data_IF_164695941783
#
_entry.id   IF_164695941783
#
_cell.length_a   1.000
_cell.length_b   1.000
_cell.length_c   1.000
_cell.angle_alpha   90.00
_cell.angle_beta   90.00
_cell.angle_gamma   90.00
#
_symmetry.space_group_name_H-M   'P 1'
#
loop_
_entity.id
_entity.type
_entity.pdbx_description
1 polymer ?
#
# COMPACT_ATOMS: atom_id res chain seq x y z
N UNK A 1 -8.76 -24.03 13.41
CA UNK A 1 -7.72 -23.88 14.60
C UNK A 1 -6.22 -24.22 14.31
N UNK A 2 -5.30 -24.01 15.08
CA UNK A 2 -4.13 -24.27 14.93
C UNK A 2 -3.88 -25.08 16.47
N UNK A 3 -3.47 -25.99 15.98
CA UNK A 3 -3.08 -27.15 17.13
C UNK A 3 -2.19 -26.54 18.58
N UNK A 4 -2.37 -26.96 19.42
CA UNK A 4 -2.06 -26.42 20.63
C UNK A 4 -0.32 -26.48 20.55
N UNK A 5 0.02 -27.56 19.83
CA UNK A 5 1.66 -28.35 19.91
C UNK A 5 2.66 -27.44 18.48
N UNK A 6 1.29 -26.75 17.69
CA UNK A 6 2.06 -25.93 16.80
C UNK A 6 2.52 -24.69 17.12
N UNK A 7 1.10 -23.75 18.02
CA UNK A 7 1.38 -22.58 19.06
C UNK A 7 2.71 -22.72 20.18
N UNK A 8 2.88 -24.28 20.70
CA UNK A 8 4.09 -23.89 21.17
C UNK A 8 5.43 -24.13 21.01
N UNK A 9 5.34 -24.87 19.75
CA UNK A 9 6.43 -24.48 18.63
C UNK A 9 7.15 -23.11 18.08
N UNK A 10 5.37 -22.80 18.05
CA UNK A 10 6.21 -21.27 17.69
C UNK A 10 6.92 -19.83 18.63
N UNK A 11 6.27 -20.28 19.80
CA UNK A 11 6.30 -19.74 20.94
C UNK A 11 7.37 -19.97 21.28
N UNK A 12 8.46 -21.11 21.57
CA UNK A 12 10.08 -21.65 21.57
C UNK A 12 11.06 -21.07 20.79
N UNK A 13 10.32 -21.01 19.45
CA UNK A 13 11.01 -20.58 18.28
C UNK A 13 11.45 -19.57 18.52
N UNK A 14 10.27 -18.02 18.69
CA UNK A 14 10.03 -16.89 18.97
C UNK A 14 11.12 -17.00 20.16
N UNK A 15 10.85 -16.86 21.23
CA UNK A 15 11.96 -17.02 22.54
C UNK A 15 13.45 -17.79 22.40
N UNK A 16 13.38 -18.28 21.43
CA UNK A 16 15.09 -18.94 20.88
C UNK A 16 16.20 -17.56 20.08
N UNK A 17 14.98 -16.99 19.24
CA UNK A 17 15.34 -16.07 18.52
C UNK A 17 15.82 -14.77 19.60
N UNK A 18 14.93 -14.28 19.98
CA UNK A 18 15.11 -13.26 21.33
C UNK A 18 16.73 -13.44 21.83
N UNK A 19 16.61 -14.74 22.86
CA UNK A 19 18.05 -15.16 23.32
C UNK A 19 19.06 -14.86 22.90
N UNK A 20 19.01 -15.44 21.02
CA UNK A 20 19.97 -15.13 20.09
C UNK A 20 20.36 -13.57 19.64
N UNK A 21 19.64 -12.50 20.10
CA UNK A 21 19.60 -11.72 19.53
C UNK A 21 20.83 -10.07 20.00
N UNK A 22 21.83 -10.64 19.02
CA UNK A 22 22.94 -9.44 19.25
C UNK A 22 23.02 -8.53 17.87
N UNK A 23 23.95 -7.57 18.06
CA UNK A 23 23.92 -6.24 17.63
C UNK A 23 25.10 -7.13 16.13
N UNK A 24 25.31 -8.18 15.80
CA UNK A 24 25.51 -8.40 14.66
C UNK A 24 24.75 -9.62 13.66
N UNK A 25 23.72 -9.98 14.53
CA UNK A 25 22.14 -10.24 13.48
C UNK A 25 21.00 -9.93 13.62
N UNK A 26 21.00 -8.55 14.68
CA UNK A 26 19.67 -7.05 14.81
C UNK A 26 19.16 -8.28 13.22
N UNK A 27 19.63 -7.08 12.06
CA UNK A 27 19.17 -7.39 10.50
C UNK A 27 17.99 -8.52 10.27
N UNK A 28 19.30 -9.68 9.84
CA UNK A 28 18.62 -10.92 9.73
C UNK A 28 17.29 -11.07 11.06
N UNK A 29 17.10 -10.95 12.47
CA UNK A 29 16.58 -11.29 13.24
C UNK A 29 15.28 -10.61 12.88
N UNK A 30 15.40 -9.48 12.88
CA UNK A 30 14.16 -8.44 12.88
C UNK A 30 13.00 -8.81 11.52
N UNK A 31 13.92 -9.23 10.09
CA UNK A 31 13.47 -9.74 9.11
C UNK A 31 12.92 -11.16 9.76
N UNK A 32 13.53 -12.33 10.07
CA UNK A 32 12.54 -13.52 10.65
C UNK A 32 11.36 -13.14 11.04
N UNK A 33 11.73 -12.42 12.41
CA UNK A 33 10.42 -11.36 13.29
C UNK A 33 9.40 -10.89 12.04
N UNK A 34 8.95 -10.32 11.27
CA UNK A 34 8.47 -9.84 10.37
C UNK A 34 7.73 -10.83 9.53
N UNK A 35 8.34 -12.27 9.19
CA UNK A 35 7.87 -13.32 8.91
C UNK A 35 6.84 -13.99 9.86
N UNK A 36 7.36 -13.81 10.59
CA UNK A 36 6.57 -14.46 12.04
C UNK A 36 4.97 -13.79 11.90
N UNK A 37 5.34 -12.33 12.47
CA UNK A 37 4.31 -11.72 12.89
C UNK A 37 3.39 -11.43 11.20
N UNK A 38 3.85 -11.75 9.86
CA UNK A 38 3.14 -11.84 9.05
C UNK A 38 2.16 -13.46 8.79
N UNK A 39 2.90 -13.93 9.51
CA UNK A 39 2.44 -15.61 9.42
C UNK A 39 0.98 -15.48 10.38
N UNK A 40 1.11 -15.11 11.86
CA UNK A 40 0.37 -14.92 12.65
C UNK A 40 -0.77 -13.85 12.40
N UNK A 41 -0.42 -12.58 11.59
CA UNK A 41 -1.89 -11.92 10.88
C UNK A 41 -2.79 -12.34 10.03
N UNK A 42 -2.24 -13.32 9.43
CA UNK A 42 -2.76 -14.18 8.52
C UNK A 42 -3.89 -15.63 9.39
N UNK A 43 -2.92 -16.07 10.03
CA UNK A 43 -3.65 -17.14 11.22
C UNK A 43 -4.93 -16.28 11.95
N UNK A 44 -5.57 -16.24 11.72
CA UNK A 44 -7.00 -15.64 13.32
C UNK A 44 -6.31 -16.26 14.49
N UNK A 45 -6.37 -15.80 15.00
CA UNK A 45 -6.24 -15.31 16.61
C UNK A 45 -4.98 -16.08 17.61
N UNK A 46 -4.16 -15.29 18.20
CA UNK A 46 -3.48 -15.48 19.44
C UNK A 46 -3.25 -14.19 20.23
N UNK A 47 -3.60 -14.21 21.56
CA UNK A 47 -3.38 -13.39 22.35
C UNK A 47 -2.24 -13.41 23.40
N UNK A 48 -0.77 -12.95 22.41
CA UNK A 48 0.21 -13.11 23.25
C UNK A 48 0.17 -12.12 24.59
N UNK A 49 -0.02 -12.28 25.82
CA UNK A 49 0.93 -11.69 26.73
C UNK A 49 2.08 -12.02 26.72
N UNK A 50 3.24 -11.33 26.67
CA UNK A 50 4.27 -11.28 26.79
C UNK A 50 5.15 -10.18 27.73
N UNK A 51 4.71 -11.00 29.32
CA UNK A 51 5.67 -10.24 30.26
C UNK A 51 7.06 -10.49 30.00
N UNK A 52 7.94 -8.89 30.12
CA UNK A 52 8.76 -8.48 30.03
C UNK A 52 9.43 -8.12 31.50
N UNK A 53 9.94 -9.12 32.27
CA UNK A 53 10.87 -8.44 33.46
C UNK A 53 11.71 -7.91 33.60
N UNK A 54 12.06 -6.78 33.53
CA UNK A 54 13.19 -5.90 33.29
C UNK A 54 13.94 -5.94 34.65
N UNK A 55 15.20 -6.25 34.09
CA UNK A 55 16.07 -6.70 35.53
C UNK A 55 17.28 -5.62 34.80
N UNK A 56 17.68 -4.48 35.71
CA UNK A 56 18.67 -3.77 36.08
C UNK A 56 18.79 -2.40 35.30
N UNK A 57 19.19 -1.87 36.13
CA UNK A 57 19.43 -0.14 35.59
C UNK A 57 21.11 0.18 35.84
N UNK A 58 21.65 0.76 34.80
CA UNK A 58 22.91 1.78 34.74
C UNK A 58 22.91 3.01 34.29
N UNK A 59 23.91 3.99 34.43
CA UNK A 59 23.17 5.28 34.94
C UNK A 59 23.59 6.13 33.41
N UNK A 60 23.07 7.43 33.67
CA UNK A 60 23.27 8.69 32.76
C UNK A 60 23.60 9.40 31.89
N UNK A 61 24.03 9.41 30.99
CA UNK A 61 24.49 9.96 30.33
C UNK A 61 23.47 11.34 29.07
N UNK A 62 24.16 12.12 29.00
CA UNK A 62 23.04 13.61 28.75
C UNK A 62 22.60 13.80 27.22
N UNK A 63 21.59 14.41 27.15
CA UNK A 63 20.44 14.34 26.07
C UNK A 63 21.30 15.04 24.72
N UNK A 64 21.52 14.73 23.82
CA UNK A 64 21.60 15.58 22.72
C UNK A 64 20.59 15.66 21.99
N UNK A 65 19.90 17.12 22.06
CA UNK A 65 18.49 17.58 21.97
C UNK A 65 18.45 17.60 20.06
N UNK A 66 18.83 16.24 19.42
CA UNK A 66 17.77 16.04 17.69
C UNK A 66 16.34 17.35 17.68
N UNK A 67 16.83 17.88 16.71
CA UNK A 67 15.53 18.54 16.61
C UNK A 67 14.83 17.70 15.32
N UNK A 68 13.65 16.74 16.08
CA UNK A 68 12.66 16.21 15.05
C UNK A 68 12.27 17.34 13.73
N UNK A 69 12.08 16.40 12.75
CA UNK A 69 12.29 16.57 11.47
C UNK A 69 10.63 15.75 10.76
N UNK A 70 9.94 16.40 10.50
CA UNK A 70 8.47 16.02 10.75
C UNK A 70 8.47 14.85 9.86
N UNK A 71 9.20 14.19 9.72
CA UNK A 71 9.14 12.73 8.40
C UNK A 71 8.71 11.41 8.80
N UNK A 72 8.75 11.07 10.15
CA UNK A 72 8.74 9.81 10.70
C UNK A 72 7.76 9.21 11.17
N UNK A 73 6.19 10.18 10.86
CA UNK A 73 5.23 9.70 11.89
C UNK A 73 3.93 8.70 10.67
N UNK A 74 4.93 8.92 9.51
CA UNK A 74 4.14 8.03 8.45
C UNK A 74 4.05 6.32 8.24
N UNK A 75 5.07 5.95 8.78
CA UNK A 75 5.31 4.71 8.41
C UNK A 75 4.71 3.55 9.24
N UNK A 76 3.80 4.00 10.02
CA UNK A 76 3.08 2.70 11.15
C UNK A 76 1.68 1.95 10.37
N UNK A 77 1.67 1.49 9.10
CA UNK A 77 0.67 1.16 8.31
C UNK A 77 1.10 -0.04 8.06
N UNK A 78 0.95 -1.36 8.51
CA UNK A 78 0.83 -2.76 8.12
C UNK A 78 -0.40 -1.77 7.04
N UNK A 79 -0.17 -2.85 5.62
CA UNK A 79 -1.28 -2.46 4.71
C UNK A 79 -1.67 -3.93 4.49
N UNK A 80 -2.87 -4.91 5.20
CA UNK A 80 -2.92 -5.86 5.10
C UNK A 80 -3.86 -5.66 3.54
N UNK A 81 -3.69 -6.44 3.02
CA UNK A 81 -4.63 -6.89 1.57
C UNK A 81 -5.94 -7.28 1.90
N UNK A 82 -7.32 -6.81 1.56
CA UNK A 82 -8.21 -7.62 1.18
C UNK A 82 -8.07 -7.14 -0.11
N UNK A 83 -7.74 -7.51 -0.95
CA UNK A 83 -8.31 -7.27 -2.52
C UNK A 83 -9.97 -8.34 -2.54
N UNK A 84 -11.08 -7.53 -2.46
CA UNK A 84 -12.29 -7.90 -3.21
C UNK A 84 -11.94 -8.48 -4.63
N UNK A 85 -11.72 -9.40 -4.41
CA UNK A 85 -12.08 -10.51 -6.28
C UNK A 85 -13.69 -10.32 -6.23
N UNK A 86 -13.98 -9.49 -6.53
CA UNK A 86 -15.40 -8.68 -7.56
C UNK A 86 -15.02 -8.88 -8.89
N UNK A 87 -14.98 -9.41 -9.44
CA UNK A 87 -15.45 -9.82 -11.13
C UNK A 87 -15.57 -10.66 -11.56
N UNK A 88 -16.88 -10.70 -11.61
CA UNK A 88 -17.80 -11.48 -12.48
C UNK A 88 -18.89 -11.23 -13.32
N UNK A 89 -18.88 -11.05 -14.46
CA UNK A 89 -19.58 -11.05 -15.93
C UNK A 89 -20.68 -9.95 -15.54
N UNK A 90 -21.63 -9.47 -16.82
CA UNK A 90 -22.25 -9.09 -17.53
C UNK A 90 -21.60 -9.36 -19.21
N UNK A 91 -21.81 -10.29 -19.65
CA UNK A 91 -21.76 -10.15 -21.24
C UNK A 91 -23.14 -10.06 -21.85
N UNK A 92 -23.43 -8.94 -22.38
CA UNK A 92 -24.71 -9.02 -23.26
C UNK A 92 -24.06 -8.18 -24.33
N UNK A 93 -24.14 -8.94 -25.28
CA UNK A 93 -23.85 -8.36 -27.00
C UNK A 93 -25.22 -9.12 -27.63
N UNK A 94 -25.66 -7.53 -27.73
CA UNK A 94 -26.11 -7.46 -29.25
C UNK A 94 -27.36 -6.63 -29.08
N UNK A 95 -27.05 -5.61 -29.88
CA UNK A 95 -28.19 -4.59 -31.15
C UNK A 95 -29.27 -4.70 -30.46
N UNK A 96 -29.80 -3.32 -30.58
CA UNK A 96 -30.91 -3.11 -30.69
C UNK A 96 -30.85 -1.17 -30.78
N UNK A 97 -31.34 -0.20 -32.16
CA UNK A 97 -31.03 1.13 -32.56
C UNK A 97 -31.91 1.69 -31.51
N UNK A 98 -31.89 2.47 -30.42
CA UNK A 98 -33.22 3.39 -29.52
C UNK A 98 -32.18 4.99 -29.67
N UNK A 99 -33.22 5.71 -30.23
CA UNK A 99 -33.19 7.10 -30.20
C UNK A 99 -32.69 8.17 -28.93
N UNK A 100 -31.73 9.16 -28.72
CA UNK A 100 -30.90 9.88 -27.76
C UNK A 100 -32.50 10.65 -27.40
N UNK A 101 -32.72 10.65 -26.42
CA UNK A 101 -33.69 11.43 -24.96
C UNK A 101 -34.07 10.66 -23.67
N UNK A 102 -33.75 11.59 -22.90
CA UNK A 102 -33.92 10.68 -21.43
C UNK A 102 -33.34 9.24 -21.07
N UNK A 103 -31.82 9.67 -20.94
CA UNK A 103 -31.50 8.93 -19.85
C UNK A 103 -31.72 9.16 -18.57
N UNK A 104 -32.70 8.61 -17.68
CA UNK A 104 -33.76 8.65 -16.41
C UNK A 104 -32.14 8.25 -15.86
N UNK A 105 -31.70 9.02 -14.54
CA UNK A 105 -30.81 8.74 -13.56
C UNK A 105 -31.64 7.52 -12.67
N UNK A 106 -30.58 6.30 -12.81
CA UNK A 106 -31.11 5.03 -12.16
C UNK A 106 -30.08 5.66 -10.45
N UNK A 107 -31.48 6.14 -9.90
CA UNK A 107 -31.75 6.37 -8.53
C UNK A 107 -31.08 4.99 -7.75
N UNK A 108 -30.10 4.39 -7.80
CA UNK A 108 -29.18 3.30 -6.94
C UNK A 108 -30.01 4.06 -5.29
N UNK A 109 -30.77 2.96 -4.60
CA UNK A 109 -31.36 3.06 -3.48
C UNK A 109 -30.37 4.05 -2.94
N UNK A 110 -30.59 5.13 -2.09
CA UNK A 110 -30.01 5.97 -0.89
C UNK A 110 -29.62 5.56 0.37
N UNK A 111 -29.15 4.20 0.78
CA UNK A 111 -28.36 4.01 2.06
C UNK A 111 -28.33 5.50 2.66
N UNK A 112 -28.79 5.84 3.62
CA UNK A 112 -29.37 6.38 4.42
C UNK A 112 -27.86 6.73 4.90
N UNK A 113 -26.87 7.51 4.13
CA UNK A 113 -25.53 7.84 4.69
C UNK A 113 -25.20 8.50 5.75
N UNK A 114 -25.19 7.83 7.04
CA UNK A 114 -25.36 8.17 8.49
C UNK A 114 -24.10 8.44 9.55
N UNK A 115 -22.94 8.47 8.45
CA UNK A 115 -21.90 8.98 8.76
C UNK A 115 -21.28 10.29 8.85
N UNK A 116 -20.33 10.98 9.31
CA UNK A 116 -19.38 12.15 9.42
C UNK A 116 -18.93 12.30 8.22
N UNK A 117 -19.13 13.30 7.45
CA UNK A 117 -18.42 13.38 5.93
C UNK A 117 -17.79 14.73 6.17
N UNK A 118 -16.63 14.75 5.30
CA UNK A 118 -15.36 15.52 5.15
C UNK A 118 -15.69 15.99 3.78
N UNK A 119 -15.35 17.10 3.42
CA UNK A 119 -15.07 17.57 2.32
C UNK A 119 -13.84 18.27 1.84
N UNK A 120 -12.95 17.84 1.26
CA UNK A 120 -11.27 18.67 1.46
C UNK A 120 -10.69 18.46 -0.12
N UNK A 121 -9.72 18.90 -0.42
CA UNK A 121 -9.03 18.65 -2.05
C UNK A 121 -7.71 18.02 -1.36
N UNK A 122 -7.88 16.89 -2.51
CA UNK A 122 -6.59 15.42 -2.42
C UNK A 122 -5.33 16.06 -2.35
N UNK A 123 -4.67 15.80 -1.62
CA UNK A 123 -3.63 16.03 -1.60
C UNK A 123 -2.51 14.87 -1.59
N UNK A 124 -2.16 14.53 -2.71
CA UNK A 124 -1.96 13.54 -3.30
C UNK A 124 -0.07 12.98 -2.62
N UNK A 125 -0.01 12.02 -2.00
CA UNK A 125 1.51 10.99 -1.66
C UNK A 125 2.13 10.93 -2.69
N UNK A 126 3.11 9.88 -2.63
CA UNK A 126 3.96 8.70 -2.93
C UNK A 126 2.96 7.46 -3.03
N UNK A 127 2.35 7.39 -2.30
CA UNK A 127 1.34 6.46 -1.93
C UNK A 127 0.19 6.72 -1.47
N UNK A 128 -1.71 6.79 -2.46
CA UNK A 128 -2.64 7.05 -1.93
C UNK A 128 -2.57 9.12 -1.55
N UNK A 129 -3.62 9.96 -0.91
CA UNK A 129 -3.08 10.53 -0.65
C UNK A 129 -4.15 11.02 1.15
N UNK A 130 -3.91 12.56 0.95
CA UNK A 130 -4.95 12.84 2.18
C UNK A 130 -6.01 13.99 1.62
N UNK A 131 -6.71 14.29 2.44
CA UNK A 131 -7.96 15.31 1.87
C UNK A 131 -7.21 16.54 3.24
N UNK A 132 -7.47 17.56 2.37
CA UNK A 132 -7.06 19.10 3.14
C UNK A 132 -8.07 19.45 3.34
N UNK A 133 -8.38 20.31 4.46
CA UNK A 133 -7.41 20.13 5.65
C UNK A 133 -7.85 19.08 6.32
N UNK A 134 -8.64 18.23 6.46
CA UNK A 134 -8.17 16.96 7.18
C UNK A 134 -7.68 16.00 7.01
N UNK A 135 -6.31 16.69 7.50
CA UNK A 135 -5.22 15.29 7.52
C UNK A 135 -5.51 13.55 8.09
N UNK A 136 -6.70 13.27 8.76
CA UNK A 136 -6.62 12.33 9.29
C UNK A 136 -7.59 11.42 8.00
N UNK A 137 -8.58 11.98 6.97
CA UNK A 137 -8.90 11.32 6.23
C UNK A 137 -8.08 11.02 4.38
N UNK A 138 -7.37 9.70 5.07
CA UNK A 138 -6.91 8.97 4.34
C UNK A 138 -7.84 8.81 2.87
N UNK A 139 -6.99 8.89 1.56
CA UNK A 139 -7.82 8.08 0.46
C UNK A 139 -6.72 7.06 0.05
N UNK A 140 -7.13 5.93 -0.13
CA UNK A 140 -6.44 4.60 -0.73
C UNK A 140 -5.92 4.86 -2.13
N UNK A 141 -4.98 4.86 -2.86
CA UNK A 141 -4.61 4.47 -4.33
C UNK A 141 -5.36 3.56 -5.11
N UNK A 142 -5.80 2.73 -4.72
CA UNK A 142 -7.26 1.98 -5.21
C UNK A 142 -8.03 2.96 -5.40
N UNK A 143 -8.75 3.49 -4.85
CA UNK A 143 -9.60 4.47 -4.94
C UNK A 143 -9.04 5.59 -5.64
N UNK A 144 -8.09 6.26 -5.53
CA UNK A 144 -7.64 7.27 -6.64
C UNK A 144 -8.11 6.69 -8.08
N UNK A 145 -7.37 5.49 -8.15
CA UNK A 145 -6.72 4.78 -9.50
C UNK A 145 -8.88 4.44 -10.48
N UNK A 146 -9.35 4.05 -9.36
CA UNK A 146 -10.95 3.40 -10.22
C UNK A 146 -11.46 4.36 -10.06
N UNK A 147 -11.44 6.05 -9.61
CA UNK A 147 -12.05 7.39 -9.77
C UNK A 147 -11.49 8.04 -10.45
N UNK A 148 -9.96 7.85 -11.21
CA UNK A 148 -9.14 8.62 -12.16
C UNK A 148 -8.47 9.90 -10.94
N UNK A 149 -8.65 9.87 -9.51
CA UNK A 149 -8.45 10.98 -8.95
C UNK A 149 -6.90 11.62 -9.59
N UNK A 150 -6.92 13.04 -9.09
CA UNK A 150 -5.78 13.68 -9.60
C UNK A 150 -5.48 15.23 -8.01
N UNK A 151 -4.27 15.40 -8.13
CA UNK A 151 -4.01 16.11 -7.28
C UNK A 151 -4.88 17.50 -7.13
N UNK A 152 -5.33 17.66 -5.94
CA UNK A 152 -5.99 19.43 -5.90
C UNK A 152 -7.91 18.74 -6.37
N UNK A 153 -8.25 17.61 -6.41
CA UNK A 153 -9.57 17.25 -7.01
C UNK A 153 -10.49 17.07 -5.62
N UNK A 154 -11.64 17.95 -5.77
CA UNK A 154 -12.04 18.03 -4.44
C UNK A 154 -13.30 16.87 -4.01
N UNK A 155 -13.07 16.37 -2.73
CA UNK A 155 -13.85 14.83 -2.68
C UNK A 155 -14.84 14.97 -1.65
N UNK A 156 -15.32 14.53 -1.04
CA UNK A 156 -16.46 14.29 -0.41
C UNK A 156 -16.37 12.66 0.14
N UNK A 157 -15.85 12.41 1.32
CA UNK A 157 -15.29 11.13 2.06
C UNK A 157 -16.44 10.94 3.17
N UNK A 158 -17.38 9.95 3.61
CA UNK A 158 -18.60 9.96 4.26
C UNK A 158 -17.95 9.05 4.89
N UNK A 159 -17.87 8.52 6.19
CA UNK A 159 -17.40 7.66 7.34
C UNK A 159 -18.19 6.75 7.12
N UNK A 160 -17.95 5.01 7.05
CA UNK A 160 -18.71 3.89 6.70
C UNK A 160 -18.72 3.52 8.06
N UNK A 161 -18.04 3.52 8.64
CA UNK A 161 -17.61 2.28 9.89
C UNK A 161 -15.95 2.90 10.09
N UNK A 162 -15.77 2.38 11.72
CA UNK A 162 -14.50 2.41 12.48
C UNK A 162 -13.97 1.20 12.77
N UNK A 163 -13.04 0.92 12.28
CA UNK A 163 -12.28 -0.82 12.37
C UNK A 163 -11.83 -0.60 14.32
N UNK A 164 -12.63 -0.75 15.28
CA UNK A 164 -11.56 -0.14 16.81
C UNK A 164 -10.15 -1.30 16.82
N UNK A 165 -10.14 -2.20 15.81
CA UNK A 165 -8.97 -3.22 16.04
C UNK A 165 -7.99 -2.44 15.46
N UNK A 166 -7.82 -2.18 14.16
CA UNK A 166 -7.37 -1.78 13.54
C UNK A 166 -6.92 -0.33 13.30
N UNK A 167 -7.85 0.85 14.15
CA UNK A 167 -7.63 1.67 14.61
C UNK A 167 -8.23 3.08 12.72
N UNK A 168 -8.25 1.83 11.47
CA UNK A 168 -8.73 2.30 10.91
C UNK A 168 -10.23 3.29 10.41
N UNK A 169 -10.32 4.08 9.92
CA UNK A 169 -11.68 4.39 9.24
C UNK A 169 -11.58 3.86 8.10
N UNK A 170 -12.82 3.66 7.43
CA UNK A 170 -13.10 3.32 6.32
C UNK A 170 -14.42 4.21 5.65
N UNK A 171 -13.96 5.21 4.67
CA UNK A 171 -14.80 6.18 4.08
C UNK A 171 -15.28 5.40 2.40
N UNK A 172 -16.58 6.39 2.18
CA UNK A 172 -17.11 6.02 0.72
C UNK A 172 -16.94 7.67 0.13
N UNK A 173 -16.18 7.18 -0.57
CA UNK A 173 -15.02 8.71 -1.73
C UNK A 173 -16.48 9.07 -2.68
N UNK A 174 -16.76 10.44 -2.97
CA UNK A 174 -17.22 10.73 -3.81
C UNK A 174 -16.97 12.28 -4.35
N UNK A 175 -16.06 12.20 -5.68
CA UNK A 175 -15.98 13.41 -6.43
C UNK A 175 -16.95 14.36 -6.53
N UNK A 176 -16.50 15.99 -5.75
CA UNK A 176 -17.35 16.94 -6.33
C UNK A 176 -16.84 18.11 -7.43
N UNK A 177 -15.91 17.59 -7.50
CA UNK A 177 -15.17 18.66 -8.68
C UNK A 177 -13.43 18.25 -8.97
N UNK A 178 -13.27 18.37 -10.20
CA UNK A 178 -12.04 18.05 -10.95
C UNK A 178 -10.62 19.25 -10.53
N UNK A 179 -9.72 19.34 -10.51
CA UNK A 179 -9.24 20.30 -10.75
C UNK A 179 -8.47 20.67 -11.81
N UNK A 180 -8.42 22.03 -12.36
CA UNK A 180 -8.01 22.42 -13.30
C UNK A 180 -6.76 22.54 -13.46
N UNK A 181 -6.23 21.67 -13.36
CA UNK A 181 -4.35 21.05 -13.96
C UNK A 181 -3.91 20.91 -12.76
N UNK A 182 -2.43 20.99 -12.74
CA UNK A 182 -1.72 20.07 -11.87
C UNK A 182 -0.70 21.40 -10.90
N UNK A 183 -1.29 22.10 -10.51
CA UNK A 183 -0.81 23.29 -9.61
C UNK A 183 -0.38 23.06 -8.56
N UNK A 184 0.90 23.08 -7.98
CA UNK A 184 1.09 22.72 -7.08
C UNK A 184 1.97 20.76 -6.76
N UNK A 185 1.45 20.06 -8.10
CA UNK A 185 1.68 18.74 -7.23
C UNK A 185 3.42 19.07 -8.06
N UNK A 186 4.19 18.52 -7.04
CA UNK A 186 5.60 17.88 -6.89
C UNK A 186 5.87 16.44 -7.23
N UNK A 187 4.69 15.82 -7.14
CA UNK A 187 5.23 14.24 -7.13
C UNK A 187 5.40 13.59 -8.70
N UNK A 188 5.89 13.03 -8.90
CA UNK A 188 6.02 12.34 -10.04
C UNK A 188 5.73 11.23 -10.28
N UNK A 189 5.56 10.27 -11.79
CA UNK A 189 5.28 8.84 -11.38
C UNK A 189 6.25 8.07 -13.16
N UNK A 190 6.61 7.63 -12.44
CA UNK A 190 7.22 6.31 -13.83
C UNK A 190 6.01 5.08 -13.69
N UNK A 191 5.30 4.72 -14.75
CA UNK A 191 4.14 3.75 -15.28
C UNK A 191 5.34 2.68 -15.52
N UNK A 192 4.38 1.51 -15.03
CA UNK A 192 4.76 0.17 -16.11
C UNK A 192 6.36 -0.28 -15.49
N UNK A 193 6.61 0.55 -14.83
CA UNK A 193 8.13 -0.19 -14.80
C UNK A 193 8.72 -1.45 -14.70
N UNK A 194 9.44 -2.21 -15.47
CA UNK A 194 9.80 -3.53 -14.86
C UNK A 194 10.58 -4.08 -13.65
N UNK A 195 10.70 -4.74 -13.12
CA UNK A 195 11.40 -4.60 -11.98
C UNK A 195 12.17 -6.02 -12.51
N UNK A 196 13.53 -5.84 -11.80
CA UNK A 196 14.92 -6.49 -11.80
C UNK A 196 15.42 -6.36 -10.90
N UNK A 197 16.36 -7.75 -10.18
CA UNK A 197 17.04 -8.39 -9.24
C UNK A 197 18.33 -7.60 -9.56
N UNK A 198 18.86 -7.59 -8.51
CA UNK A 198 20.39 -7.06 -8.72
C UNK A 198 21.06 -8.09 -7.47
N UNK A 199 21.59 -9.80 -8.04
CA UNK A 199 22.48 -10.67 -7.40
C UNK A 199 23.80 -10.07 -5.89
N UNK A 200 24.35 -8.47 -6.90
CA UNK A 200 25.36 -8.31 -6.16
C UNK A 200 25.17 -7.44 -4.67
N UNK A 201 24.60 -7.03 -4.76
CA UNK A 201 23.22 -5.85 -3.64
C UNK A 201 22.33 -6.42 -3.52
N UNK A 202 21.96 -7.80 -3.66
CA UNK A 202 20.25 -8.51 -3.58
C UNK A 202 18.98 -7.47 -3.41
N UNK A 203 19.34 -6.52 -4.08
CA UNK A 203 18.03 -5.88 -4.35
C UNK A 203 17.32 -5.39 -5.76
N UNK A 204 15.85 -5.55 -5.47
CA UNK A 204 15.26 -5.06 -6.37
C UNK A 204 14.86 -3.42 -7.23
N UNK A 205 15.47 -3.13 -8.64
CA UNK A 205 15.58 -2.02 -8.58
C UNK A 205 14.83 -1.86 -10.44
N UNK A 206 14.32 -0.81 -10.70
CA UNK A 206 14.18 -1.40 -12.57
C UNK A 206 15.17 0.69 -12.82
N UNK A 207 15.16 0.37 -14.32
CA UNK A 207 15.52 0.97 -15.42
C UNK A 207 14.93 1.68 -15.79
N UNK A 208 15.04 3.20 -15.53
CA UNK A 208 14.46 4.35 -16.42
C UNK A 208 15.21 5.24 -17.13
N UNK A 209 14.83 5.51 -18.67
CA UNK A 209 15.18 6.76 -19.28
C UNK A 209 14.69 7.93 -18.92
N UNK A 210 14.55 8.79 -18.00
CA UNK A 210 13.96 10.06 -17.61
C UNK A 210 14.84 11.36 -17.96
N UNK A 211 13.44 11.74 -19.05
CA UNK A 211 13.60 12.75 -19.69
C UNK A 211 12.96 14.53 -18.84
N UNK A 212 13.06 14.50 -17.81
CA UNK A 212 12.25 14.99 -16.79
C UNK A 212 13.54 16.90 -16.54
N UNK A 213 12.86 17.56 -17.09
CA UNK A 213 13.88 19.01 -17.06
C UNK A 213 14.43 19.31 -16.54
N UNK A 214 14.55 19.00 -14.99
CA UNK A 214 14.62 19.40 -13.89
C UNK A 214 16.10 18.14 -13.46
N UNK A 215 16.28 16.47 -13.86
CA UNK A 215 16.98 16.35 -13.76
C UNK A 215 18.30 16.16 -14.91
N UNK A 216 19.16 16.75 -14.35
CA UNK A 216 20.36 16.74 -15.31
C UNK A 216 21.19 15.88 -16.35
N UNK A 217 20.76 14.55 -16.43
CA UNK A 217 21.52 13.73 -16.67
C UNK A 217 20.38 13.39 -18.18
N UNK A 218 20.45 14.52 -19.01
CA UNK A 218 20.08 13.72 -20.25
C UNK A 218 20.58 12.62 -21.17
N UNK A 219 19.73 11.51 -21.37
CA UNK A 219 19.89 10.27 -21.97
C UNK A 219 21.05 9.44 -21.21
N UNK A 220 20.75 9.16 -20.03
CA UNK A 220 21.82 8.26 -19.01
C UNK A 220 20.55 7.54 -18.50
N UNK A 221 20.29 5.92 -18.67
CA UNK A 221 19.83 5.33 -18.07
C UNK A 221 20.01 5.27 -16.40
N UNK A 222 19.11 5.75 -15.79
CA UNK A 222 19.12 5.56 -14.56
C UNK A 222 18.63 4.50 -13.93
N UNK A 223 19.06 3.57 -12.97
CA UNK A 223 18.81 2.98 -12.31
C UNK A 223 18.31 3.49 -11.04
N UNK A 224 16.80 2.92 -10.46
CA UNK A 224 16.24 3.52 -8.97
C UNK A 224 16.37 1.61 -8.45
N UNK A 225 16.65 2.25 -6.90
CA UNK A 225 16.66 0.79 -6.21
C UNK A 225 15.37 0.88 -5.49
N UNK A 226 14.67 0.10 -5.47
CA UNK A 226 13.51 -0.44 -5.03
C UNK A 226 13.51 -0.57 -2.93
N UNK A 227 12.94 -0.06 -2.33
CA UNK A 227 12.70 -0.19 -0.83
C UNK A 227 12.14 -1.69 -0.65
N UNK A 228 13.00 -2.00 0.37
CA UNK A 228 12.50 -3.23 0.80
C UNK A 228 10.90 -3.02 1.83
N UNK A 229 10.95 -2.13 2.71
CA UNK A 229 9.05 -1.46 2.86
C UNK A 229 8.52 -1.10 1.78
N UNK A 230 8.15 -1.67 0.75
CA UNK A 230 7.48 -1.73 -0.24
C UNK A 230 7.83 -3.17 -0.89
N UNK A 231 9.25 -3.82 -1.45
CA UNK A 231 9.37 -4.92 -1.72
C UNK A 231 8.35 -6.10 -1.19
N UNK A 232 8.12 -6.52 0.09
CA UNK A 232 7.42 -7.40 0.85
C UNK A 232 6.41 -6.80 0.52
N UNK A 233 5.70 -6.30 1.31
CA UNK A 233 4.30 -6.12 1.41
C UNK A 233 3.84 -6.59 0.42
N UNK A 234 4.27 -5.78 -1.27
CA UNK A 234 3.81 -5.97 -2.05
C UNK A 234 3.98 -7.69 -2.86
N UNK A 235 5.09 -8.92 -2.19
CA UNK A 235 5.38 -9.61 -2.77
C UNK A 235 5.66 -9.65 -4.01
N UNK A 236 6.62 -8.26 -3.71
CA UNK A 236 7.53 -8.07 -5.42
C UNK A 236 8.69 -8.79 -6.15
N UNK A 237 8.64 -9.58 -7.42
CA UNK A 237 9.14 -10.23 -7.88
C UNK A 237 10.15 -9.43 -8.82
N UNK A 238 11.56 -10.31 -9.51
CA UNK A 238 11.42 -9.96 -10.41
C UNK A 238 10.78 -10.06 -11.73
N UNK A 239 10.53 -9.37 -12.73
CA UNK A 239 9.93 -9.26 -13.87
C UNK A 239 8.39 -8.71 -13.16
N UNK A 240 8.15 -8.13 -12.41
CA UNK A 240 6.42 -7.58 -12.03
C UNK A 240 6.98 -6.48 -12.65
N UNK A 241 5.53 -5.61 -13.19
CA UNK A 241 4.96 -4.40 -13.36
C UNK A 241 4.82 -3.93 -12.84
N UNK A 242 5.27 -2.46 -12.07
CA UNK A 242 4.68 -1.54 -10.85
C UNK A 242 4.58 0.25 -11.49
N UNK A 243 3.85 1.10 -10.59
CA UNK A 243 4.23 2.31 -11.05
C UNK A 243 4.54 2.73 -9.77
N UNK A 244 5.78 3.78 -9.85
CA UNK A 244 6.40 4.19 -8.92
C UNK A 244 6.79 5.95 -9.42
N UNK A 245 6.73 6.38 -7.41
CA UNK A 245 6.15 7.54 -7.93
C UNK A 245 6.89 8.25 -6.56
N UNK A 246 7.99 9.14 -7.18
CA UNK A 246 8.60 10.05 -6.47
C UNK A 246 8.54 11.15 -6.53
N UNK A 247 9.00 12.79 -5.70
CA UNK A 247 8.78 13.99 -5.49
C UNK A 247 9.92 14.40 -6.60
N UNK A 248 9.73 15.78 -7.19
CA UNK A 248 10.57 16.13 -8.12
C UNK A 248 12.24 16.59 -7.62
N UNK A 249 12.47 16.38 -6.37
CA UNK A 249 13.50 16.85 -5.99
C UNK A 249 14.10 16.01 -5.19
N UNK A 250 13.92 14.37 -5.64
CA UNK A 250 13.87 13.26 -4.26
C UNK A 250 13.64 12.12 -5.41
N UNK A 251 14.34 11.64 -6.22
CA UNK A 251 13.52 10.37 -7.40
C UNK A 251 14.23 9.20 -6.65
N UNK A 252 15.31 8.71 -5.95
CA UNK A 252 15.83 7.62 -5.24
C UNK A 252 15.05 7.56 -4.12
N UNK A 253 14.43 8.22 -3.98
CA UNK A 253 13.34 8.28 -2.08
C UNK A 253 12.15 8.14 -2.80
N UNK A 254 11.47 7.57 -4.04
CA UNK A 254 10.21 7.29 -4.13
C UNK A 254 9.82 6.21 -3.63
N UNK A 255 8.76 5.33 -4.01
CA UNK A 255 7.14 4.62 -3.11
C UNK A 255 6.75 3.61 -4.74
N UNK A 256 6.63 2.27 -4.29
CA UNK A 256 5.87 1.83 -5.41
C UNK A 256 4.63 2.12 -4.67
N UNK A 257 3.56 2.93 -6.35
CA UNK A 257 2.49 3.07 -5.52
C UNK A 257 1.47 1.88 -6.03
N UNK A 258 1.75 0.96 -6.66
CA UNK A 258 1.08 0.05 -7.42
C UNK A 258 1.85 -0.70 -8.00
N UNK A 259 1.39 -2.27 -8.15
CA UNK A 259 1.83 -3.64 -8.56
C UNK A 259 0.68 -3.91 -9.64
N UNK A 260 0.67 -3.82 -10.54
CA UNK A 260 -0.25 -4.65 -11.57
C UNK A 260 -0.31 -5.99 -12.12
N UNK A 261 -1.50 -6.55 -11.64
CA UNK A 261 -1.40 -8.25 -11.76
C UNK A 261 -0.69 -8.48 -13.17
N UNK A 262 -0.21 -10.09 -13.11
CA UNK A 262 0.86 -10.55 -14.18
C UNK A 262 -0.04 -10.96 -14.68
N UNK A 263 -0.10 -11.11 -16.02
CA UNK A 263 -1.07 -11.75 -16.62
C UNK A 263 -1.28 -13.30 -16.79
N UNK A 264 -0.15 -13.92 -16.02
CA UNK A 264 -0.46 -15.23 -15.63
C UNK A 264 -1.53 -15.80 -15.10
N UNK A 265 -1.98 -14.91 -14.07
CA UNK A 265 -2.46 -15.85 -12.72
C UNK A 265 -4.38 -16.12 -13.35
N UNK A 266 -4.76 -15.64 -15.11
CA UNK A 266 -5.83 -16.07 -15.25
C UNK A 266 -6.33 -17.02 -16.41
N UNK A 267 -5.39 -18.41 -16.14
CA UNK A 267 -5.20 -19.36 -16.85
C UNK A 267 -5.94 -20.78 -16.12
N UNK A 268 -6.01 -20.34 -14.52
CA UNK A 268 -6.32 -22.08 -14.41
C UNK A 268 -7.49 -22.84 -13.91
N UNK A 269 -8.42 -21.95 -14.49
CA UNK A 269 -10.01 -22.54 -14.02
C UNK A 269 -10.51 -23.22 -15.25
N UNK A 270 -10.40 -23.83 -16.03
CA UNK A 270 -10.27 -24.62 -17.11
C UNK A 270 -9.79 -25.49 -17.56
N UNK A 271 -9.70 -26.94 -16.79
CA UNK A 271 -9.58 -27.71 -17.05
C UNK A 271 -9.43 -28.80 -16.09
N UNK A 272 -11.06 -29.28 -15.76
CA UNK A 272 -11.62 -30.32 -15.08
C UNK A 272 -12.81 -30.26 -15.38
N UNK A 273 -13.31 -31.49 -16.76
CA UNK A 273 -14.40 -32.12 -16.61
C UNK A 273 -14.50 -32.49 -18.13
N UNK A 274 -14.64 -33.25 -18.62
CA UNK A 274 -15.41 -35.12 -18.88
C UNK A 274 -14.29 -36.08 -19.36
N UNK A 275 -14.31 -36.84 -18.37
CA UNK A 275 -14.11 -38.42 -18.74
C UNK A 275 -15.46 -38.55 -18.01
N UNK A 276 -16.41 -39.61 -19.10
CA UNK A 276 -17.39 -40.62 -18.67
C UNK A 276 -17.92 -40.72 -20.50
#
# INVERSE_FOLDING_TARGET
MLSKELITSIKKELADLVKNLDESNVHSTCSAFGHYIGFLENGHALNLEVTLETTQAMPHEPLIELKNTPYEKATDLSFSWLVNSDDEINTFSSKQSINPKSIIQEKNPLRKKQGRTYIGKLNRQLKGGFLTPHNNVYVPESVIRSQGLNHNDSIEATLLFKTPETKRNKYDYRVLERALGNEGEKRLQLNQCIVKFDPTIHRFYFDSTMDFPTITHQNQTMKFLLNDWDTEPFFIKEGDIIDYAFFENDCQKGRICWKHASSETSKDTKHSLNHS
#
